data_IF_770005130670
#
_entry.id   IF_770005130670
#
_cell.length_a   1.000
_cell.length_b   1.000
_cell.length_c   1.000
_cell.angle_alpha   90.00
_cell.angle_beta   90.00
_cell.angle_gamma   90.00
#
_symmetry.space_group_name_H-M   'P 1'
#
loop_
_entity.id
_entity.type
_entity.pdbx_description
1 polymer ?
#
# COMPACT_ATOMS: atom_id res chain seq x y z
N UNK A 1 -11.90 8.62 -0.62
CA UNK A 1 -12.90 8.35 -0.21
C UNK A 1 -13.20 7.97 -1.59
N UNK A 2 -14.64 7.07 -2.04
CA UNK A 2 -14.72 6.39 -3.19
C UNK A 2 -15.00 7.07 -4.50
N UNK A 3 -15.41 8.75 -4.07
CA UNK A 3 -15.38 9.95 -5.24
C UNK A 3 -13.89 9.52 -6.19
N UNK A 4 -13.00 9.81 -5.23
CA UNK A 4 -11.25 10.43 -5.46
C UNK A 4 -11.39 9.27 -6.55
N UNK A 5 -11.54 7.88 -5.94
CA UNK A 5 -11.02 6.07 -6.48
C UNK A 5 -12.00 5.86 -7.79
N UNK A 6 -13.19 6.79 -8.09
CA UNK A 6 -13.89 6.73 -9.56
C UNK A 6 -13.27 7.48 -10.25
N UNK A 7 -13.16 8.90 -9.99
CA UNK A 7 -12.22 9.88 -10.41
C UNK A 7 -11.19 9.64 -10.91
N UNK A 8 -10.28 8.11 -10.79
CA UNK A 8 -9.17 8.21 -11.98
C UNK A 8 -9.39 7.55 -12.98
N UNK A 9 -10.57 7.37 -13.43
CA UNK A 9 -11.20 6.49 -14.59
C UNK A 9 -10.79 5.18 -14.97
N UNK A 10 -9.83 4.63 -13.98
CA UNK A 10 -9.14 3.44 -14.06
C UNK A 10 -9.42 2.28 -13.02
N UNK A 11 -10.48 1.11 -13.68
CA UNK A 11 -11.29 0.05 -12.92
C UNK A 11 -9.50 -0.81 -12.31
N UNK A 12 -8.20 -0.79 -12.77
CA UNK A 12 -7.14 -1.62 -12.18
C UNK A 12 -6.56 -0.81 -10.99
N UNK A 13 -7.04 0.48 -11.01
CA UNK A 13 -6.63 1.53 -10.01
C UNK A 13 -5.70 0.51 -8.82
N UNK A 14 -4.88 1.13 -7.81
CA UNK A 14 -5.00 0.76 -6.91
C UNK A 14 -4.38 1.41 -5.39
N UNK A 15 -5.04 0.98 -4.41
CA UNK A 15 -4.74 1.91 -3.12
C UNK A 15 -3.74 0.97 -2.29
N UNK A 16 -2.80 2.22 -2.03
CA UNK A 16 -1.51 2.16 -1.13
C UNK A 16 -1.95 2.85 0.01
N UNK A 17 -1.08 2.69 1.27
CA UNK A 17 -1.10 3.55 2.55
C UNK A 17 -0.23 2.77 3.50
N UNK A 18 1.01 3.12 3.73
CA UNK A 18 2.26 3.28 4.26
C UNK A 18 1.83 2.58 6.28
N UNK A 19 0.30 2.65 6.51
CA UNK A 19 0.30 2.58 7.93
C UNK A 19 1.13 3.23 8.96
N UNK A 20 0.23 3.76 10.56
CA UNK A 20 -0.79 3.37 10.56
C UNK A 20 -1.77 4.21 9.57
N UNK A 21 -3.29 3.62 9.61
CA UNK A 21 -4.15 4.62 8.79
C UNK A 21 -4.97 4.94 9.96
N UNK A 22 -5.71 6.30 9.87
CA UNK A 22 -6.45 6.78 10.76
C UNK A 22 -8.32 6.60 9.62
N UNK A 23 -8.65 5.35 9.56
CA UNK A 23 -9.99 5.30 9.22
C UNK A 23 -10.90 6.52 9.61
N UNK A 24 -11.51 7.21 8.52
CA UNK A 24 -12.71 8.62 8.28
C UNK A 24 -11.46 9.77 8.26
N UNK A 25 -10.51 10.11 8.21
CA UNK A 25 -9.37 11.31 8.13
C UNK A 25 -8.82 11.11 6.66
N UNK A 26 -7.86 10.24 6.24
CA UNK A 26 -7.05 10.28 5.20
C UNK A 26 -7.61 9.39 4.52
N UNK A 27 -8.12 8.60 4.35
CA UNK A 27 -8.97 7.02 3.65
C UNK A 27 -10.35 6.80 4.70
N UNK A 28 -11.09 6.62 4.00
CA UNK A 28 -12.28 5.93 4.28
C UNK A 28 -11.95 5.16 4.52
N UNK A 29 -13.23 3.96 5.52
CA UNK A 29 -13.38 2.82 5.54
C UNK A 29 -13.61 2.27 4.49
N UNK A 30 -14.78 2.47 3.59
CA UNK A 30 -14.68 1.83 2.20
C UNK A 30 -13.99 1.43 1.17
N UNK A 31 -13.36 2.80 1.31
CA UNK A 31 -11.40 2.66 0.16
C UNK A 31 -10.74 1.54 1.23
N UNK A 32 -10.34 2.04 2.10
CA UNK A 32 -9.39 1.22 2.76
C UNK A 32 -9.78 -0.35 2.89
N UNK A 33 -11.18 -1.02 3.44
CA UNK A 33 -11.37 -2.69 3.47
C UNK A 33 -12.08 -2.72 1.55
N UNK A 34 -11.78 -2.10 0.74
CA UNK A 34 -11.96 -2.66 -0.86
C UNK A 34 -11.21 -3.31 -1.41
N UNK A 35 -11.42 -3.91 -2.38
CA UNK A 35 -10.26 -4.46 -3.35
C UNK A 35 -9.37 -3.83 -4.08
N UNK A 36 -9.56 -2.69 -3.81
CA UNK A 36 -8.74 -1.75 -4.54
C UNK A 36 -7.58 -1.74 -3.45
N UNK A 37 -7.67 -2.21 -2.18
CA UNK A 37 -6.27 -2.28 -0.94
C UNK A 37 -5.43 -2.81 -1.61
N UNK A 38 -3.98 -2.44 -1.54
CA UNK A 38 -2.70 -3.75 -1.35
C UNK A 38 -1.99 -2.56 -0.09
N UNK A 39 -2.20 -2.35 0.60
CA UNK A 39 -1.86 -1.59 1.58
C UNK A 39 -1.08 -2.53 2.62
N UNK A 40 -1.46 -3.74 2.70
CA UNK A 40 -0.93 -5.00 3.73
C UNK A 40 0.37 -5.22 2.79
N UNK A 41 -0.03 -5.81 1.18
CA UNK A 41 0.74 -6.21 0.10
C UNK A 41 2.22 -5.06 0.53
N UNK A 42 2.15 -3.93 0.58
CA UNK A 42 2.98 -2.97 0.88
C UNK A 42 3.70 -3.13 2.21
N UNK A 43 2.93 -3.52 3.03
CA UNK A 43 3.44 -3.79 4.57
C UNK A 43 4.86 -4.68 4.30
N UNK A 44 4.21 -5.90 4.01
CA UNK A 44 4.72 -6.86 3.77
C UNK A 44 6.44 -6.59 2.84
N UNK A 45 6.06 -6.26 1.61
CA UNK A 45 7.68 -5.73 0.98
C UNK A 45 8.45 -4.86 1.63
N UNK A 46 7.87 -4.28 2.78
CA UNK A 46 8.79 -3.92 3.55
C UNK A 46 9.85 -4.49 3.88
N UNK A 47 9.58 -6.05 4.04
CA UNK A 47 10.45 -7.12 4.70
C UNK A 47 11.35 -7.62 3.53
N UNK A 48 10.83 -7.85 2.42
CA UNK A 48 11.73 -7.93 1.76
C UNK A 48 12.39 -7.20 0.83
N UNK A 49 12.26 -6.33 1.00
CA UNK A 49 13.07 -4.78 0.64
C UNK A 49 14.13 -4.29 1.11
N UNK A 50 13.84 -4.45 2.62
CA UNK A 50 15.38 -4.78 3.48
C UNK A 50 15.86 -5.44 3.74
N UNK A 51 15.49 -7.00 3.27
CA UNK A 51 16.35 -7.54 2.88
C UNK A 51 17.43 -7.86 2.09
N UNK A 52 16.57 -7.35 0.79
CA UNK A 52 17.29 -7.38 -0.68
C UNK A 52 18.46 -6.00 -0.31
N UNK A 53 18.14 -4.96 0.43
CA UNK A 53 19.22 -3.57 0.44
C UNK A 53 20.37 -4.68 1.67
N UNK A 54 20.11 -5.04 2.44
CA UNK A 54 20.91 -5.88 3.68
C UNK A 54 21.97 -6.90 2.49
N UNK A 55 21.16 -7.71 1.70
CA UNK A 55 22.22 -8.62 1.02
C UNK A 55 23.14 -8.12 -0.18
N UNK A 56 22.39 -6.48 -0.58
CA UNK A 56 22.86 -5.97 -1.52
C UNK A 56 24.90 -4.98 -0.89
N UNK A 57 23.98 -4.68 0.13
CA UNK A 57 24.90 -3.18 1.52
C UNK A 57 26.17 -4.48 2.17
N UNK A 58 25.73 -5.41 2.49
CA UNK A 58 26.47 -6.15 3.76
C UNK A 58 26.72 -7.90 3.66
N UNK A 59 25.87 -8.14 2.57
CA UNK A 59 25.92 -9.75 2.14
C UNK A 59 27.56 -10.46 1.34
N UNK A 60 28.07 -11.46 1.32
CA UNK A 60 28.51 -11.80 0.62
C UNK A 60 28.13 -12.54 -0.61
N UNK A 61 27.76 -12.08 -1.74
CA UNK A 61 27.45 -13.14 -3.15
C UNK A 61 28.21 -14.07 -3.89
#
# INVERSE_FOLDING_TARGET
NMDLIKATGNDNMIFLHCLPAVKGYEVTEEVFESHYGRQFDEAENRLHTIKAVMVASIGKL
#
